data_IF_401645570459
#
_entry.id   IF_401645570459
#
_cell.length_a   1.000
_cell.length_b   1.000
_cell.length_c   1.000
_cell.angle_alpha   90.00
_cell.angle_beta   90.00
_cell.angle_gamma   90.00
#
_symmetry.space_group_name_H-M   'P 1'
#
loop_
_entity.id
_entity.type
_entity.pdbx_description
1 polymer ?
#
# COMPACT_ATOMS: atom_id res chain seq x y z
N UNK A 1 -1.81 -1.58 -6.00
CA UNK A 1 -1.96 -1.68 -7.84
C UNK A 1 -1.17 -1.19 -8.27
N UNK A 2 -0.66 0.13 -8.59
CA UNK A 2 0.12 0.18 -9.65
C UNK A 2 1.73 -0.30 -9.42
N UNK A 3 1.46 -0.37 -8.23
CA UNK A 3 3.35 -0.81 -7.73
C UNK A 3 3.46 -2.36 -8.14
N UNK A 4 2.26 -2.89 -7.72
CA UNK A 4 1.88 -4.46 -7.92
C UNK A 4 2.23 -4.72 -9.36
N UNK A 5 1.75 -3.83 -10.05
CA UNK A 5 1.65 -4.26 -11.47
C UNK A 5 3.22 -4.12 -12.00
N UNK A 6 3.88 -3.19 -11.42
CA UNK A 6 5.44 -2.97 -11.97
C UNK A 6 6.20 -3.83 -11.12
N UNK A 7 5.73 -4.48 -10.05
CA UNK A 7 6.71 -5.53 -9.41
C UNK A 7 6.30 -6.93 -9.95
N UNK A 8 5.32 -7.22 -10.70
CA UNK A 8 5.36 -8.18 -11.40
C UNK A 8 5.79 -8.03 -12.88
N UNK A 9 6.23 -6.90 -13.23
CA UNK A 9 7.20 -6.67 -14.63
C UNK A 9 8.52 -7.59 -14.20
N UNK A 10 8.93 -7.40 -13.28
CA UNK A 10 9.92 -7.98 -13.14
C UNK A 10 10.60 -8.72 -13.41
N UNK A 11 10.28 -10.72 -12.80
CA UNK A 11 10.32 -11.62 -13.46
C UNK A 11 10.22 -12.05 -15.35
N UNK A 12 8.83 -11.12 -15.54
CA UNK A 12 9.46 -11.21 -16.84
C UNK A 12 10.55 -10.28 -17.73
N UNK A 13 10.96 -9.47 -16.94
CA UNK A 13 12.36 -9.57 -17.59
C UNK A 13 13.43 -9.95 -17.29
N UNK A 14 13.36 -10.46 -16.16
CA UNK A 14 14.30 -11.69 -15.85
C UNK A 14 14.45 -12.75 -16.89
N UNK A 15 13.12 -13.10 -17.08
CA UNK A 15 12.90 -14.64 -18.14
C UNK A 15 13.50 -14.25 -19.45
N UNK A 16 13.42 -12.32 -20.21
CA UNK A 16 13.88 -12.56 -21.28
C UNK A 16 15.15 -12.31 -21.24
N UNK A 17 16.20 -12.03 -20.12
CA UNK A 17 17.13 -11.81 -19.98
C UNK A 17 17.95 -12.96 -20.02
N UNK A 18 17.42 -14.30 -19.12
CA UNK A 18 17.58 -15.75 -18.81
C UNK A 18 17.43 -16.65 -20.56
N UNK A 19 16.00 -16.16 -21.32
CA UNK A 19 16.37 -17.15 -22.44
C UNK A 19 17.30 -16.52 -23.42
N UNK A 20 17.43 -14.84 -23.42
CA UNK A 20 18.49 -14.57 -24.19
C UNK A 20 20.31 -14.84 -24.36
N UNK A 21 20.99 -14.91 -22.84
CA UNK A 21 21.63 -15.66 -22.39
C UNK A 21 21.94 -16.51 -22.82
N UNK A 22 21.02 -17.91 -23.10
CA UNK A 22 20.81 -19.23 -23.40
C UNK A 22 21.25 -19.51 -25.02
N UNK A 23 20.72 -18.72 -25.74
CA UNK A 23 20.62 -18.76 -26.90
C UNK A 23 21.66 -18.19 -27.89
N UNK A 24 22.44 -17.42 -27.13
CA UNK A 24 24.03 -16.47 -27.89
C UNK A 24 24.44 -16.20 -26.83
N UNK A 25 26.05 -16.33 -26.62
CA UNK A 25 26.71 -15.50 -25.41
C UNK A 25 26.64 -13.92 -25.59
N UNK A 26 25.57 -14.11 -24.81
CA UNK A 26 25.05 -12.42 -24.88
C UNK A 26 26.46 -11.18 -24.87
N UNK A 27 26.38 -10.43 -25.95
CA UNK A 27 27.13 -9.64 -26.24
C UNK A 27 27.43 -8.88 -24.73
N UNK A 28 28.42 -8.16 -24.28
CA UNK A 28 28.23 -7.40 -22.98
C UNK A 28 27.86 -6.10 -23.19
N UNK A 29 27.16 -5.45 -24.03
CA UNK A 29 26.47 -4.21 -24.10
C UNK A 29 24.98 -4.82 -23.51
N UNK A 30 23.88 -5.71 -24.24
CA UNK A 30 22.81 -6.35 -23.89
C UNK A 30 22.65 -6.59 -22.85
N UNK A 31 23.45 -6.79 -22.00
CA UNK A 31 23.40 -7.08 -20.28
C UNK A 31 23.55 -5.95 -19.33
N UNK A 32 24.17 -4.88 -20.06
CA UNK A 32 24.29 -3.87 -19.70
C UNK A 32 23.16 -3.36 -19.54
N UNK A 33 22.58 -2.81 -20.60
CA UNK A 33 21.20 -2.38 -20.92
C UNK A 33 19.58 -3.38 -20.02
N UNK A 34 19.96 -4.58 -20.18
CA UNK A 34 18.94 -5.37 -19.08
C UNK A 34 18.78 -4.87 -17.77
N UNK A 35 20.59 -4.54 -17.64
CA UNK A 35 20.43 -4.37 -15.83
C UNK A 35 20.17 -2.54 -15.80
N UNK A 36 20.54 -2.01 -16.52
CA UNK A 36 19.71 -0.38 -16.72
C UNK A 36 18.85 -0.58 -16.35
N UNK A 37 17.82 -0.72 -16.76
CA UNK A 37 16.80 -0.95 -17.40
C UNK A 37 15.32 -1.66 -16.25
N UNK A 38 16.16 -3.10 -15.29
CA UNK A 38 15.46 -3.56 -14.09
C UNK A 38 15.67 -2.42 -13.04
N UNK A 39 17.17 -1.51 -13.20
CA UNK A 39 17.47 -0.23 -12.29
C UNK A 39 16.24 0.98 -12.32
N UNK A 40 16.03 1.12 -13.49
CA UNK A 40 15.70 1.86 -13.62
C UNK A 40 13.70 1.83 -13.15
N UNK A 41 13.36 0.63 -13.83
CA UNK A 41 11.97 0.23 -13.02
C UNK A 41 11.55 0.06 -11.44
N UNK A 42 12.83 -0.79 -10.89
CA UNK A 42 12.96 -0.66 -9.69
C UNK A 42 12.88 0.77 -8.49
N UNK A 43 13.36 1.66 -9.30
CA UNK A 43 13.66 3.14 -8.92
C UNK A 43 12.58 3.65 -8.95
N UNK A 44 11.81 3.81 -10.25
CA UNK A 44 10.38 4.21 -10.51
C UNK A 44 9.48 3.68 -9.36
N UNK A 45 9.39 2.12 -9.17
CA UNK A 45 8.51 1.34 -8.36
C UNK A 45 8.78 1.33 -7.06
N UNK A 46 9.90 2.17 -6.36
CA UNK A 46 10.65 2.85 -5.17
C UNK A 46 10.04 4.70 -4.83
N UNK A 47 9.40 4.91 -5.88
CA UNK A 47 9.14 6.51 -5.93
C UNK A 47 7.69 6.35 -6.25
N UNK A 48 6.98 5.49 -6.61
CA UNK A 48 5.56 5.51 -6.87
C UNK A 48 4.86 5.08 -5.51
N UNK A 49 5.86 3.76 -4.94
CA UNK A 49 5.54 3.13 -3.40
C UNK A 49 5.35 4.17 -2.62
N UNK A 50 6.09 5.50 -2.80
CA UNK A 50 6.60 6.08 -2.06
C UNK A 50 5.84 6.97 -1.46
N UNK A 51 5.34 7.96 -3.11
CA UNK A 51 4.65 8.83 -2.53
C UNK A 51 3.16 8.37 -2.26
N UNK A 52 2.67 6.68 -2.96
CA UNK A 52 1.01 6.58 -2.66
C UNK A 52 0.79 6.02 -1.06
N UNK A 53 2.28 5.82 -0.53
CA UNK A 53 2.27 5.42 1.24
C UNK A 53 1.84 7.22 1.96
N UNK A 54 2.89 7.83 1.02
CA UNK A 54 2.41 9.37 1.61
C UNK A 54 0.82 10.37 1.23
N UNK A 55 0.70 9.60 0.44
CA UNK A 55 -0.68 10.33 0.16
C UNK A 55 -1.75 9.84 1.29
N UNK A 56 -1.86 8.26 1.04
CA UNK A 56 -2.58 6.99 1.90
C UNK A 56 -2.48 7.76 3.51
N UNK A 57 -1.39 7.38 4.55
CA UNK A 57 -0.99 8.05 5.45
C UNK A 57 -1.47 9.68 5.36
N UNK A 58 -1.60 10.51 4.59
CA UNK A 58 -1.79 11.84 5.02
C UNK A 58 -3.23 11.97 5.09
N UNK A 59 -4.01 11.16 3.63
CA UNK A 59 -5.17 11.11 4.14
C UNK A 59 -5.74 10.80 5.40
N UNK A 60 -5.85 9.59 5.84
CA UNK A 60 -6.07 8.86 6.80
C UNK A 60 -5.57 10.15 8.13
N UNK A 61 -4.33 10.51 7.81
CA UNK A 61 -4.30 12.03 9.37
C UNK A 61 -5.32 12.88 9.03
N UNK A 62 -5.71 13.39 7.88
CA UNK A 62 -6.36 14.21 8.13
C UNK A 62 -8.15 13.86 8.31
N UNK A 63 -8.48 12.70 7.84
CA UNK A 63 -9.73 12.00 8.44
C UNK A 63 -9.68 11.93 10.30
N UNK A 64 -8.65 11.47 10.67
CA UNK A 64 -8.72 11.42 12.21
C UNK A 64 -8.57 12.70 12.79
N UNK A 65 -8.05 13.72 11.86
CA UNK A 65 -8.09 15.29 12.74
C UNK A 65 -9.60 15.88 12.33
N UNK A 66 -10.16 15.55 11.32
CA UNK A 66 -11.62 15.90 11.69
C UNK A 66 -12.25 15.45 12.33
N UNK A 67 -12.64 14.11 12.59
CA UNK A 67 -13.31 13.27 13.76
C UNK A 67 -12.87 13.91 15.19
N UNK A 68 -11.54 13.86 15.36
CA UNK A 68 -11.08 14.64 16.88
C UNK A 68 -11.33 15.91 17.16
N UNK A 69 -12.03 16.74 15.65
CA UNK A 69 -12.36 17.90 16.27
C UNK A 69 -13.93 17.47 16.31
N UNK A 70 -14.70 17.21 15.02
CA UNK A 70 -16.00 17.48 15.65
C UNK A 70 -16.45 16.45 16.79
N UNK A 71 -15.98 15.97 17.61
CA UNK A 71 -16.15 15.08 18.97
C UNK A 71 -15.52 15.94 20.18
N UNK A 72 -14.40 16.39 19.77
CA UNK A 72 -14.20 17.49 20.67
C UNK A 72 -15.64 18.87 20.78
N UNK A 73 -15.79 19.64 19.54
CA UNK A 73 -16.50 20.17 19.78
C UNK A 73 -18.17 19.80 20.30
N UNK A 74 -18.63 18.42 20.07
CA UNK A 74 -19.53 17.45 20.68
C UNK A 74 -19.43 17.80 21.75
N UNK A 75 -18.05 17.21 22.32
CA UNK A 75 -18.39 17.56 24.08
C UNK A 75 -18.44 18.74 24.90
N UNK A 76 -18.19 19.38 23.99
CA UNK A 76 -18.23 20.92 24.58
C UNK A 76 -19.50 21.73 24.90
N UNK A 77 -20.64 20.82 24.05
CA UNK A 77 -21.92 21.40 24.26
C UNK A 77 -22.80 20.48 24.98
N UNK A 78 -22.19 19.13 25.60
CA UNK A 78 -22.75 18.72 26.90
C UNK A 78 -22.67 19.28 28.25
N UNK A 79 -23.54 18.74 29.00
CA UNK A 79 -24.00 19.35 30.12
C UNK A 79 -23.11 18.85 30.88
N UNK A 80 -22.86 19.45 32.49
CA UNK A 80 -22.19 18.80 33.62
C UNK A 80 -22.70 17.47 33.91
N UNK A 81 -23.74 16.98 33.61
CA UNK A 81 -24.50 15.43 34.49
C UNK A 81 -24.02 14.69 33.18
N UNK A 82 -23.65 14.80 32.35
CA UNK A 82 -23.00 13.83 31.19
C UNK A 82 -21.35 13.56 32.03
N UNK A 83 -20.58 14.50 32.13
CA UNK A 83 -19.44 14.06 33.22
C UNK A 83 -19.52 13.95 33.90
N UNK A 84 -20.72 13.72 34.73
CA UNK A 84 -20.49 13.19 36.32
C UNK A 84 -20.81 11.74 36.45
N UNK A 85 -22.03 11.10 35.14
CA UNK A 85 -22.05 10.01 34.93
C UNK A 85 -20.59 9.31 34.10
N UNK A 86 -20.07 9.87 33.30
CA UNK A 86 -19.13 9.68 32.32
C UNK A 86 -17.57 9.65 32.72
N UNK A 87 -16.93 9.02 33.44
CA UNK A 87 -15.63 9.36 33.44
C UNK A 87 -14.97 9.89 32.35
N UNK A 88 -14.36 11.34 32.49
CA UNK A 88 -14.12 11.91 31.30
C UNK A 88 -12.80 10.87 30.66
N UNK A 89 -11.77 10.35 31.07
CA UNK A 89 -10.64 9.86 30.84
C UNK A 89 -11.64 8.47 30.53
N UNK A 90 -12.49 7.67 30.48
CA UNK A 90 -12.80 6.93 29.68
C UNK A 90 -13.70 7.30 28.34
N UNK A 91 -14.09 8.54 28.52
CA UNK A 91 -14.68 8.94 27.43
C UNK A 91 -13.53 9.57 26.15
N UNK A 92 -12.34 10.06 26.90
CA UNK A 92 -11.11 10.52 26.49
C UNK A 92 -10.51 8.98 25.58
N UNK A 93 -10.44 7.81 26.33
CA UNK A 93 -10.17 6.67 26.09
C UNK A 93 -10.51 5.71 24.83
N UNK A 94 -11.46 6.29 24.69
CA UNK A 94 -12.67 6.03 23.96
C UNK A 94 -12.35 6.52 22.45
N UNK A 95 -12.48 7.75 21.91
CA UNK A 95 -12.08 8.61 21.25
C UNK A 95 -10.62 8.09 20.83
N UNK A 96 -9.41 8.07 21.42
CA UNK A 96 -8.89 7.92 21.18
C UNK A 96 -8.47 6.39 20.42
N UNK A 97 -8.76 5.74 21.27
CA UNK A 97 -8.33 4.01 21.27
C UNK A 97 -9.10 3.43 19.89
N UNK A 98 -10.68 3.79 19.63
CA UNK A 98 -11.34 3.73 18.55
C UNK A 98 -10.82 4.32 17.23
N UNK A 99 -10.92 5.82 17.46
CA UNK A 99 -10.48 6.43 16.46
C UNK A 99 -9.22 5.60 16.07
N UNK A 100 -8.55 5.65 16.29
CA UNK A 100 -6.93 4.62 16.28
C UNK A 100 -7.58 3.33 15.58
N UNK A 101 -8.08 2.33 16.00
CA UNK A 101 -8.61 1.31 15.27
C UNK A 101 -9.29 1.93 13.80
N UNK A 102 -10.44 2.42 13.74
CA UNK A 102 -11.00 2.54 13.08
C UNK A 102 -9.78 3.75 11.49
N UNK A 103 -9.22 4.17 12.00
CA UNK A 103 -8.10 5.25 11.37
C UNK A 103 -7.18 3.92 10.66
N UNK A 104 -6.80 2.84 11.31
CA UNK A 104 -5.51 1.77 10.93
C UNK A 104 -6.73 0.84 9.88
N UNK A 105 -8.16 0.29 10.49
CA UNK A 105 -8.77 -0.05 9.82
C UNK A 105 -9.13 0.42 8.19
N UNK A 106 -9.72 1.80 7.99
CA UNK A 106 -9.77 2.18 6.85
C UNK A 106 -8.43 3.28 6.09
N UNK A 107 -7.65 3.25 6.66
CA UNK A 107 -5.89 3.45 5.92
C UNK A 107 -5.47 2.93 5.78
N UNK A 108 -4.83 1.84 6.49
CA UNK A 108 -3.74 1.34 5.80
C UNK A 108 -4.27 -0.79 5.41
N UNK A 109 -5.40 -0.83 6.59
CA UNK A 109 -5.95 -2.19 6.86
C UNK A 109 -6.80 -2.55 5.01
N UNK A 110 -7.94 -1.24 4.89
CA UNK A 110 -8.67 -1.24 3.79
C UNK A 110 -7.29 -1.98 1.86
N UNK A 111 -6.77 -0.64 2.24
CA UNK A 111 -5.46 -1.05 1.33
C UNK A 111 -5.01 -1.89 0.96
N UNK A 112 -4.68 -2.90 2.05
CA UNK A 112 -3.55 -4.04 2.09
C UNK A 112 -4.41 -4.99 1.82
N UNK A 113 -5.65 -5.32 2.42
CA UNK A 113 -6.78 -6.05 1.20
C UNK A 113 -7.14 -5.61 0.04
N UNK A 114 -7.56 -4.76 -0.43
CA UNK A 114 -7.53 -4.41 -1.91
C UNK A 114 -6.34 -4.97 -2.66
N UNK A 115 -4.93 -4.53 -2.23
CA UNK A 115 -3.28 -4.66 -2.74
C UNK A 115 -2.83 -6.49 -2.38
N UNK A 116 -3.74 -7.26 -1.35
CA UNK A 116 -3.70 -8.47 -1.55
C UNK A 116 -4.65 -9.65 -2.25
N UNK A 117 -5.80 -8.72 -2.55
CA UNK A 117 -6.24 -9.43 -3.46
C UNK A 117 -6.01 -9.44 -4.85
N UNK A 118 -5.79 -8.66 -5.00
CA UNK A 118 -5.02 -7.71 -6.63
C UNK A 118 -3.64 -8.91 -6.63
N UNK A 119 -2.91 -8.86 -5.65
CA UNK A 119 -1.40 -9.64 -6.20
C UNK A 119 -1.92 -11.10 -6.30
N UNK A 120 -3.04 -11.71 -5.70
CA UNK A 120 -3.35 -12.78 -5.54
C UNK A 120 -4.16 -13.50 -6.64
N UNK A 121 -5.01 -12.28 -7.54
CA UNK A 121 -5.05 -12.78 -8.78
C UNK A 121 -4.43 -12.74 -10.09
N UNK A 122 -3.71 -11.32 -9.69
CA UNK A 122 -2.61 -11.19 -10.86
C UNK A 122 -1.43 -12.19 -10.59
N UNK A 123 -1.39 -12.92 -9.97
CA UNK A 123 -0.23 -14.16 -9.53
C UNK A 123 -0.61 -15.25 -10.24
N UNK A 124 -1.65 -15.34 -9.89
CA UNK A 124 -2.77 -16.93 -10.61
C UNK A 124 -2.39 -16.47 -11.95
N UNK A 125 -3.12 -15.42 -12.44
CA UNK A 125 -3.28 -14.99 -13.79
C UNK A 125 -1.90 -15.37 -14.82
N UNK A 126 -0.88 -15.04 -14.23
CA UNK A 126 0.91 -15.30 -14.50
C UNK A 126 1.54 -16.60 -14.13
N UNK A 127 0.77 -17.36 -13.14
CA UNK A 127 1.57 -18.70 -13.18
C UNK A 127 0.44 -19.60 -14.15
N UNK A 128 -0.63 -19.02 -14.32
CA UNK A 128 -1.14 -20.05 -15.66
C UNK A 128 -0.76 -19.54 -16.79
N UNK A 129 -0.69 -18.68 -17.76
CA UNK A 129 -0.30 -17.84 -18.61
C UNK A 129 1.53 -18.65 -18.76
N UNK A 130 1.98 -19.02 -17.76
CA UNK A 130 3.46 -19.51 -18.19
C UNK A 130 3.30 -21.01 -18.41
N UNK A 131 2.88 -21.86 -17.08
CA UNK A 131 2.16 -22.82 -16.80
C UNK A 131 1.07 -23.98 -18.56
N UNK A 132 0.50 -22.95 -18.86
CA UNK A 132 0.02 -23.55 -20.55
C UNK A 132 0.94 -23.21 -21.42
N UNK A 133 2.07 -22.82 -21.20
CA UNK A 133 3.29 -22.54 -21.79
C UNK A 133 4.57 -23.19 -21.92
N UNK A 134 4.20 -24.27 -21.01
CA UNK A 134 5.03 -25.64 -20.81
C UNK A 134 4.89 -26.88 -21.35
#
# INVERSE_FOLDING_TARGET
MLTNLLSLTIPWILKIAIDNLKNYPASQPQLIRYSLLLIGVSAATGIFRFYMRRLLIGVSRKIEYSIRIDFFSHLQRLDSSFFESNRTGSVMALITNDLDAVRNFLGPGLLNLFNTIFTFISTLIIMFLISIRL
#
